data_IF_406729459532
#
_entry.id   IF_406729459532
#
_cell.length_a   1.000
_cell.length_b   1.000
_cell.length_c   1.000
_cell.angle_alpha   90.00
_cell.angle_beta   90.00
_cell.angle_gamma   90.00
#
_symmetry.space_group_name_H-M   'P 1'
#
loop_
_entity.id
_entity.type
_entity.pdbx_description
1 polymer ?
#
# COMPACT_ATOMS: atom_id res chain seq x y z
N UNK A 1 -65.19 -17.54 39.30
CA UNK A 1 -65.27 -17.86 37.35
C UNK A 1 -64.25 -17.07 36.93
N UNK A 2 -63.53 -16.90 36.30
CA UNK A 2 -62.48 -16.28 35.18
C UNK A 2 -61.20 -16.15 35.72
N UNK A 3 -60.21 -16.81 35.35
CA UNK A 3 -59.24 -16.72 35.27
C UNK A 3 -58.29 -15.89 34.44
N UNK A 4 -57.17 -15.13 35.01
CA UNK A 4 -55.85 -15.05 34.53
C UNK A 4 -55.65 -14.45 32.62
N UNK A 5 -54.28 -13.74 32.38
CA UNK A 5 -53.34 -13.36 33.28
C UNK A 5 -52.81 -11.76 32.20
N UNK A 6 -51.75 -11.26 32.41
CA UNK A 6 -51.08 -10.56 31.99
C UNK A 6 -49.16 -10.57 32.43
N UNK A 7 -48.40 -11.01 31.80
CA UNK A 7 -46.87 -11.44 31.64
C UNK A 7 -46.32 -9.91 31.40
N UNK A 8 -45.20 -9.36 32.28
CA UNK A 8 -44.26 -8.91 31.42
C UNK A 8 -42.98 -8.75 32.19
N UNK A 9 -42.15 -9.86 31.96
CA UNK A 9 -40.97 -9.73 31.92
C UNK A 9 -40.09 -9.03 30.88
N UNK A 10 -39.05 -8.37 31.36
CA UNK A 10 -37.73 -7.98 30.40
C UNK A 10 -37.29 -7.11 31.33
N UNK A 11 -35.44 -6.30 31.26
CA UNK A 11 -34.80 -7.31 30.81
C UNK A 11 -33.38 -6.45 30.85
N UNK A 12 -32.65 -7.50 31.56
CA UNK A 12 -31.51 -6.44 32.31
C UNK A 12 -29.89 -6.28 30.79
N UNK A 13 -30.31 -5.07 30.45
CA UNK A 13 -29.48 -4.85 29.18
C UNK A 13 -28.19 -4.39 29.63
N UNK A 14 -27.07 -5.07 30.07
CA UNK A 14 -25.53 -4.92 30.09
C UNK A 14 -25.45 -4.26 28.71
N UNK A 15 -25.38 -3.10 28.45
CA UNK A 15 -24.60 -2.26 27.22
C UNK A 15 -23.40 -2.73 27.48
N UNK A 16 -22.45 -3.74 27.48
CA UNK A 16 -21.16 -4.14 27.11
C UNK A 16 -20.48 -2.87 26.41
N UNK A 17 -19.94 -2.12 26.26
CA UNK A 17 -19.36 -0.77 25.37
C UNK A 17 -17.88 -1.53 25.14
N UNK A 18 -18.19 -2.31 23.45
CA UNK A 18 -17.48 -2.62 22.68
C UNK A 18 -16.39 -2.14 22.15
N UNK A 19 -14.97 -1.94 23.07
CA UNK A 19 -14.13 -1.48 22.13
C UNK A 19 -13.79 -1.61 21.01
N UNK A 20 -14.14 -1.41 20.01
CA UNK A 20 -13.83 -1.82 18.55
C UNK A 20 -12.40 -1.59 18.18
N UNK A 21 -11.28 -2.36 18.95
CA UNK A 21 -10.03 -1.81 18.24
C UNK A 21 -9.97 -1.25 16.85
N UNK A 22 -10.06 -0.22 16.27
CA UNK A 22 -9.91 -0.27 15.29
C UNK A 22 -8.18 -0.32 14.96
N UNK A 23 -8.30 -1.21 13.94
CA UNK A 23 -6.49 -1.73 13.23
C UNK A 23 -6.47 -0.52 12.26
N UNK A 24 -6.40 0.76 12.74
CA UNK A 24 -6.42 1.97 12.16
C UNK A 24 -4.81 1.90 11.91
N UNK A 25 -3.91 2.07 10.34
CA UNK A 25 -2.83 2.52 10.04
C UNK A 25 -2.54 3.28 10.93
N UNK A 26 -1.12 2.98 11.64
CA UNK A 26 -0.38 3.83 12.86
C UNK A 26 0.66 4.29 12.33
N UNK A 27 0.07 5.38 11.47
CA UNK A 27 0.74 6.55 11.10
C UNK A 27 1.15 7.81 12.64
N UNK A 28 2.31 7.75 12.69
CA UNK A 28 2.73 8.68 13.55
C UNK A 28 3.85 9.42 13.16
N UNK A 29 3.86 10.52 13.51
CA UNK A 29 5.10 11.80 13.15
C UNK A 29 5.37 11.45 11.94
N UNK A 30 4.66 11.63 10.74
CA UNK A 30 4.77 11.31 9.44
C UNK A 30 5.60 9.55 9.07
N UNK A 31 5.26 8.74 9.71
CA UNK A 31 6.23 7.49 9.72
C UNK A 31 4.98 6.04 9.70
N UNK A 32 4.86 5.81 8.38
CA UNK A 32 3.91 4.25 8.58
C UNK A 32 4.64 3.47 9.24
N UNK A 33 3.90 2.43 10.39
CA UNK A 33 4.07 1.35 10.62
C UNK A 33 3.38 0.07 10.36
N UNK A 34 3.37 -0.15 9.18
CA UNK A 34 3.15 -1.79 9.06
C UNK A 34 3.35 -3.34 10.05
N UNK A 35 2.99 -4.56 9.72
CA UNK A 35 3.37 -5.35 10.79
C UNK A 35 5.44 -5.45 10.24
N UNK A 36 5.55 -5.59 9.13
CA UNK A 36 6.83 -6.15 9.08
C UNK A 36 7.83 -5.18 8.64
N UNK A 37 7.17 -3.72 7.99
CA UNK A 37 7.99 -2.70 8.26
C UNK A 37 7.84 -1.32 8.13
N UNK A 38 8.39 -0.39 8.08
CA UNK A 38 8.09 1.27 8.31
C UNK A 38 8.16 2.31 7.33
N UNK A 39 7.78 3.00 6.82
CA UNK A 39 8.14 4.23 5.70
C UNK A 39 8.12 5.38 6.22
N UNK A 40 8.64 5.90 5.71
CA UNK A 40 8.16 8.12 6.16
C UNK A 40 6.86 8.14 5.06
N UNK A 41 6.16 9.19 5.19
CA UNK A 41 5.11 10.06 4.46
C UNK A 41 6.16 11.31 3.73
N UNK A 42 6.21 11.37 2.56
CA UNK A 42 6.69 12.18 1.85
C UNK A 42 5.72 13.33 2.05
N UNK A 43 6.53 14.94 2.42
CA UNK A 43 5.07 16.06 2.87
C UNK A 43 4.32 16.18 1.62
N UNK A 44 3.04 16.42 1.86
CA UNK A 44 1.97 16.70 0.99
C UNK A 44 1.04 15.17 0.38
N UNK A 45 1.36 14.13 0.94
CA UNK A 45 0.86 13.20 0.99
C UNK A 45 -0.23 12.36 1.91
N UNK A 46 -1.38 12.26 1.61
CA UNK A 46 -2.19 11.75 2.77
C UNK A 46 -2.70 10.39 2.28
N UNK A 47 -2.32 9.60 3.62
CA UNK A 47 -3.10 8.55 3.49
C UNK A 47 -4.46 8.04 3.07
N UNK A 48 -4.64 7.14 1.80
CA UNK A 48 -6.32 6.86 2.20
C UNK A 48 -6.58 5.70 2.03
N UNK A 49 -7.87 5.46 2.18
CA UNK A 49 -8.20 4.18 2.50
C UNK A 49 -8.55 3.00 1.05
N UNK A 50 -7.78 2.02 0.76
CA UNK A 50 -7.95 1.19 -0.42
C UNK A 50 -7.83 0.10 -0.25
N UNK A 51 -7.90 -0.24 0.98
CA UNK A 51 -7.53 -1.73 1.48
C UNK A 51 -7.38 -3.02 0.58
N UNK A 52 -6.37 -2.40 -0.08
CA UNK A 52 -5.82 -3.79 -1.22
C UNK A 52 -4.14 -3.50 -0.68
N UNK A 53 -4.07 -2.24 -0.60
CA UNK A 53 -2.45 -2.06 0.04
C UNK A 53 -2.23 -2.10 1.24
N UNK A 54 -0.92 -2.07 2.45
CA UNK A 54 -0.70 -2.25 3.64
C UNK A 54 -0.95 -0.60 3.72
N UNK A 55 -0.57 0.43 3.03
CA UNK A 55 -0.46 2.03 2.71
C UNK A 55 -0.61 2.42 1.42
N UNK A 56 -1.34 3.06 1.06
CA UNK A 56 -1.85 3.86 0.13
C UNK A 56 -1.74 5.33 0.24
N UNK A 57 -1.65 6.04 -0.62
CA UNK A 57 -1.04 7.80 -0.69
C UNK A 57 -1.81 8.63 -1.84
N UNK A 58 -2.22 9.19 -1.34
CA UNK A 58 -2.48 10.14 -2.05
C UNK A 58 -2.32 11.62 -2.06
N UNK A 59 -2.14 13.05 -3.02
CA UNK A 59 -1.77 14.26 -3.18
C UNK A 59 -2.87 15.37 -3.93
N UNK A 60 -3.42 16.34 -3.53
CA UNK A 60 -3.97 16.66 -4.26
C UNK A 60 -4.00 18.11 -5.17
N UNK A 61 -2.39 18.10 -5.30
CA UNK A 61 -1.63 19.55 -5.90
C UNK A 61 -1.33 19.16 -7.38
N UNK A 62 -0.89 17.75 -7.26
CA UNK A 62 -0.79 17.26 -8.43
C UNK A 62 -0.94 15.54 -8.37
N UNK A 63 -2.15 15.61 -9.03
CA UNK A 63 -2.75 14.32 -9.04
C UNK A 63 -1.67 12.83 -9.57
N UNK A 64 -1.85 11.78 -8.40
CA UNK A 64 -1.39 10.94 -8.18
C UNK A 64 -1.00 9.85 -6.86
N UNK A 65 -0.93 8.66 -7.07
CA UNK A 65 -0.68 7.84 -6.05
C UNK A 65 0.48 7.02 -5.71
N UNK A 66 0.79 6.98 -4.71
CA UNK A 66 1.90 6.08 -3.63
C UNK A 66 1.18 4.84 -3.04
N UNK A 67 1.73 3.45 -3.43
CA UNK A 67 1.22 2.78 -2.33
C UNK A 67 2.62 1.34 -1.84
N UNK A 68 2.67 1.05 -0.26
CA UNK A 68 3.48 0.06 -0.12
C UNK A 68 2.91 -1.02 0.36
N UNK A 69 3.48 -2.49 -0.43
CA UNK A 69 2.84 -3.47 0.59
C UNK A 69 3.60 -4.33 0.69
N UNK A 70 3.55 -4.96 1.43
CA UNK A 70 4.51 -6.18 2.27
C UNK A 70 3.87 -7.80 1.92
N UNK A 71 4.11 -8.78 1.30
CA UNK A 71 3.84 -10.04 1.20
C UNK A 71 5.23 -10.87 2.14
N UNK A 72 5.18 -11.38 2.99
CA UNK A 72 5.73 -12.92 3.60
C UNK A 72 5.55 -14.00 4.01
N UNK A 73 5.95 -15.12 3.64
CA UNK A 73 5.47 -16.23 3.49
C UNK A 73 6.06 -17.11 4.14
N UNK A 74 7.38 -16.50 5.19
CA UNK A 74 7.80 -17.96 5.85
C UNK A 74 8.76 -18.23 5.61
N UNK A 75 9.58 -17.99 4.19
CA UNK A 75 10.25 -18.38 3.32
C UNK A 75 10.95 -17.93 2.06
N UNK A 76 12.35 -17.72 1.81
CA UNK A 76 12.47 -16.84 1.05
C UNK A 76 11.53 -17.15 -0.50
N UNK A 77 11.03 -16.09 -0.95
CA UNK A 77 10.75 -15.68 -1.91
C UNK A 77 11.46 -16.91 -3.51
N UNK A 78 10.80 -17.80 -3.95
CA UNK A 78 11.27 -18.49 -5.15
C UNK A 78 11.02 -17.49 -6.30
N UNK A 79 10.24 -16.61 -6.55
CA UNK A 79 9.99 -16.17 -7.82
C UNK A 79 11.15 -14.78 -8.00
N UNK A 80 11.75 -14.89 -9.53
CA UNK A 80 12.81 -13.63 -10.18
C UNK A 80 11.86 -12.84 -9.91
N UNK A 81 12.93 -11.12 -9.59
CA UNK A 81 12.22 -9.89 -9.10
C UNK A 81 11.26 -9.76 -10.77
N UNK A 82 12.32 -9.70 -11.64
CA UNK A 82 11.09 -9.69 -12.77
C UNK A 82 9.66 -10.25 -12.62
N UNK A 83 9.64 -11.43 -12.29
CA UNK A 83 8.07 -11.84 -12.22
C UNK A 83 7.42 -11.44 -11.28
N UNK A 84 7.98 -11.02 -10.33
CA UNK A 84 6.90 -9.75 -9.01
C UNK A 84 6.65 -8.94 -9.75
N UNK A 85 7.59 -8.42 -10.31
CA UNK A 85 7.20 -6.92 -10.71
C UNK A 85 6.08 -6.63 -12.40
N UNK A 86 6.54 -8.21 -12.42
CA UNK A 86 5.45 -8.05 -14.12
C UNK A 86 3.72 -8.25 -13.32
N UNK A 87 3.67 -9.08 -11.91
CA UNK A 87 2.67 -9.29 -11.50
C UNK A 87 2.03 -8.19 -10.82
N UNK A 88 2.67 -6.95 -9.89
CA UNK A 88 2.87 -6.02 -9.33
C UNK A 88 2.11 -4.90 -10.57
N UNK A 89 2.31 -5.34 -11.56
CA UNK A 89 1.78 -4.63 -13.07
C UNK A 89 0.07 -4.74 -13.60
N UNK A 90 -0.03 -6.13 -13.12
CA UNK A 90 -1.43 -7.05 -13.93
C UNK A 90 -2.79 -6.09 -13.95
N UNK A 91 -2.50 -5.06 -12.95
CA UNK A 91 -3.81 -4.31 -12.98
C UNK A 91 -3.66 -3.12 -14.06
N UNK A 92 -2.61 -2.72 -15.06
CA UNK A 92 -2.99 -2.00 -15.96
C UNK A 92 -2.63 -3.00 -17.39
N UNK A 93 -3.59 -2.59 -18.60
CA UNK A 93 -3.39 -2.15 -19.94
C UNK A 93 -2.45 -1.53 -21.18
N UNK A 94 -2.54 -1.87 -22.01
CA UNK A 94 -1.46 -1.19 -23.33
C UNK A 94 -0.06 -0.65 -22.56
N UNK A 95 0.62 -1.47 -21.29
CA UNK A 95 1.93 -1.74 -20.65
C UNK A 95 2.59 -1.36 -21.90
N UNK A 96 3.54 -0.31 -21.30
CA UNK A 96 5.22 -0.40 -22.03
C UNK A 96 6.18 -0.43 -20.82
N UNK A 97 6.89 -0.85 -20.78
CA UNK A 97 7.90 -0.87 -19.90
C UNK A 97 9.38 -0.08 -20.46
N UNK A 98 9.37 1.20 -19.94
CA UNK A 98 10.59 2.37 -20.58
C UNK A 98 12.02 1.99 -19.90
N UNK A 99 12.28 2.08 -18.34
CA UNK A 99 13.25 1.46 -18.35
C UNK A 99 13.27 0.18 -17.30
N UNK A 100 14.36 -0.78 -17.19
CA UNK A 100 13.91 -1.85 -15.44
C UNK A 100 16.20 -1.97 -15.49
N UNK A 101 16.16 -2.03 -14.17
CA UNK A 101 16.92 -2.21 -13.64
C UNK A 101 17.20 -3.02 -12.69
N UNK A 102 18.37 -3.65 -12.26
CA UNK A 102 18.52 -4.59 -10.63
C UNK A 102 19.20 -3.45 -10.13
N UNK A 103 18.58 -3.08 -8.44
CA UNK A 103 19.08 -2.22 -7.65
C UNK A 103 19.40 -2.98 -6.41
N UNK A 104 20.06 -2.22 -5.31
CA UNK A 104 20.06 -2.39 -3.65
C UNK A 104 19.07 -1.62 -3.15
N UNK A 105 18.13 -1.70 -2.31
CA UNK A 105 17.42 -0.63 -1.84
C UNK A 105 17.82 -0.98 -0.35
N UNK A 106 18.74 -0.13 0.65
CA UNK A 106 19.13 -0.80 2.12
C UNK A 106 19.57 -2.00 1.90
N UNK A 107 20.84 -2.02 1.12
CA UNK A 107 21.35 -3.54 1.03
C UNK A 107 20.54 -4.81 0.66
N UNK A 108 19.45 -4.47 0.75
CA UNK A 108 18.47 -6.04 -0.40
C UNK A 108 18.17 -5.31 -1.56
N UNK A 109 18.37 -6.92 -2.62
CA UNK A 109 18.11 -6.79 -3.67
C UNK A 109 17.09 -6.40 -4.09
N UNK A 110 16.81 -5.32 -5.38
CA UNK A 110 15.55 -5.02 -5.65
C UNK A 110 15.42 -4.94 -7.46
N UNK A 111 14.57 -4.77 -8.00
CA UNK A 111 14.09 -4.11 -9.15
C UNK A 111 13.60 -3.11 -9.26
N UNK A 112 13.82 -2.17 -9.76
CA UNK A 112 13.33 -0.67 -10.23
C UNK A 112 12.67 -1.06 -11.72
N UNK A 113 11.84 -0.76 -12.51
CA UNK A 113 10.70 -0.26 -13.37
C UNK A 113 10.47 1.38 -13.74
N UNK A 114 10.73 1.51 -14.56
CA UNK A 114 9.60 2.89 -15.11
C UNK A 114 8.87 2.10 -16.19
N UNK A 115 7.89 2.74 -16.27
CA UNK A 115 6.47 2.10 -17.19
C UNK A 115 5.47 2.91 -17.48
N UNK A 116 4.85 2.86 -18.51
CA UNK A 116 3.61 3.31 -18.63
C UNK A 116 2.78 2.35 -19.33
N UNK A 117 1.44 3.02 -19.05
CA UNK A 117 0.18 2.15 -19.21
C UNK A 117 -1.38 2.46 -19.00
N UNK A 118 -2.31 1.82 -18.86
CA UNK A 118 -3.92 2.14 -18.78
C UNK A 118 -4.30 1.88 -17.76
N UNK A 119 -4.49 2.19 -17.28
CA UNK A 119 -5.72 2.15 -15.95
C UNK A 119 -6.93 2.43 -16.33
N UNK A 120 -7.83 1.12 -15.55
CA UNK A 120 -9.15 1.17 -15.46
C UNK A 120 -9.96 2.48 -14.97
N UNK A 121 -9.18 2.59 -14.25
CA UNK A 121 -9.64 3.99 -12.67
C UNK A 121 -9.17 5.35 -13.30
N UNK A 122 -8.02 5.42 -13.86
CA UNK A 122 -7.14 6.84 -13.83
C UNK A 122 -6.65 6.58 -15.29
N UNK A 123 -7.04 5.72 -16.47
CA UNK A 123 -6.81 6.54 -17.21
C UNK A 123 -4.91 6.02 -18.05
N UNK A 124 -4.72 6.69 -18.60
CA UNK A 124 -3.50 6.52 -19.46
C UNK A 124 -2.38 7.23 -17.73
N UNK A 125 -1.13 6.24 -17.63
CA UNK A 125 -1.14 6.46 -16.59
C UNK A 125 0.58 6.31 -16.76
N UNK A 126 1.78 7.31 -15.98
CA UNK A 126 3.56 6.59 -15.65
C UNK A 126 3.67 6.28 -14.82
N UNK A 127 4.67 5.76 -14.43
CA UNK A 127 4.77 4.83 -12.75
C UNK A 127 6.28 4.45 -12.96
N UNK A 128 6.57 4.12 -11.69
CA UNK A 128 7.72 3.88 -11.18
C UNK A 128 7.61 2.82 -10.17
N UNK A 129 8.10 1.49 -10.20
CA UNK A 129 8.18 0.38 -9.03
C UNK A 129 9.22 0.19 -8.90
N UNK A 130 9.34 -0.45 -7.62
CA UNK A 130 10.40 -1.06 -6.67
C UNK A 130 9.66 -2.35 -6.51
N UNK A 131 10.44 -3.52 -6.73
CA UNK A 131 9.81 -4.92 -6.15
C UNK A 131 11.44 -4.60 -5.01
N UNK A 132 11.57 -5.30 -3.91
CA UNK A 132 12.67 -5.43 -3.07
C UNK A 132 12.18 -6.97 -2.41
N UNK A 133 13.02 -7.70 -2.38
CA UNK A 133 13.40 -8.75 -1.96
C UNK A 133 13.95 -8.98 -0.56
N UNK A 134 13.49 -9.51 0.36
CA UNK A 134 14.21 -9.03 1.95
C UNK A 134 13.64 -10.57 2.92
N UNK A 135 14.59 -11.04 3.07
CA UNK A 135 14.54 -12.48 3.81
C UNK A 135 13.05 -13.01 3.49
N UNK A 136 12.47 -12.91 3.93
CA UNK A 136 10.92 -14.27 4.15
C UNK A 136 9.72 -13.28 3.23
N UNK A 137 9.92 -11.97 3.02
CA UNK A 137 9.03 -10.95 2.26
C UNK A 137 9.41 -10.38 0.62
N UNK A 138 8.51 -10.23 0.31
CA UNK A 138 8.53 -8.82 -0.63
C UNK A 138 8.00 -8.09 -0.47
N UNK A 139 8.46 -6.84 -0.69
CA UNK A 139 8.15 -5.29 -0.60
C UNK A 139 7.70 -4.76 -2.12
N UNK A 140 6.55 -4.37 -1.83
CA UNK A 140 6.23 -3.64 -3.36
C UNK A 140 6.09 -2.14 -3.13
N UNK A 141 6.64 -1.46 -3.69
CA UNK A 141 6.06 -0.06 -3.80
C UNK A 141 6.24 0.33 -5.15
N UNK A 142 4.80 1.58 -5.36
CA UNK A 142 4.80 2.02 -6.51
C UNK A 142 3.99 3.35 -6.61
N UNK A 143 4.26 3.89 -7.62
CA UNK A 143 4.26 5.26 -7.74
C UNK A 143 3.25 5.47 -9.23
N UNK A 144 2.24 5.99 -9.22
CA UNK A 144 1.59 5.91 -10.78
C UNK A 144 1.10 7.26 -10.60
N UNK A 145 0.97 8.04 -11.54
CA UNK A 145 0.48 9.37 -12.01
C UNK A 145 0.12 9.63 -13.65
N UNK A 146 -1.32 10.66 -14.04
CA UNK A 146 -0.81 11.36 -15.00
C UNK A 146 0.68 11.40 -15.43
N UNK A 147 0.73 11.27 -17.25
CA UNK A 147 1.94 11.25 -17.62
C UNK A 147 2.68 12.68 -17.46
N UNK A 148 1.80 13.88 -17.43
CA UNK A 148 2.55 15.37 -16.98
C UNK A 148 2.84 15.78 -15.87
N UNK A 149 2.57 14.75 -14.70
CA UNK A 149 2.94 14.76 -13.88
C UNK A 149 3.76 13.99 -12.95
N UNK A 150 4.35 13.20 -13.79
CA UNK A 150 5.35 11.84 -13.31
C UNK A 150 6.31 12.60 -12.53
N UNK A 151 7.14 13.38 -13.29
CA UNK A 151 8.64 13.77 -12.96
C UNK A 151 8.66 14.70 -11.48
N UNK A 152 7.34 15.40 -11.59
CA UNK A 152 7.20 16.00 -10.39
C UNK A 152 6.96 15.27 -9.06
N UNK A 153 6.65 14.10 -9.04
CA UNK A 153 6.52 13.20 -7.74
C UNK A 153 7.41 11.98 -7.60
N UNK A 154 8.16 12.03 -8.27
CA UNK A 154 9.43 11.43 -8.42
C UNK A 154 10.30 11.35 -7.57
N UNK A 155 11.14 12.52 -6.68
CA UNK A 155 11.28 13.32 -5.84
C UNK A 155 11.00 12.35 -4.40
N UNK A 156 9.90 12.91 -4.69
CA UNK A 156 8.68 12.29 -3.14
C UNK A 156 8.96 10.57 -3.27
N UNK A 157 8.76 9.66 -3.71
CA UNK A 157 8.85 8.57 -4.33
C UNK A 157 10.33 7.97 -4.16
N UNK A 158 11.22 8.77 -4.68
CA UNK A 158 12.35 8.20 -4.10
C UNK A 158 12.40 8.22 -2.79
N UNK A 159 12.51 9.50 -1.96
CA UNK A 159 12.34 9.43 -0.56
C UNK A 159 11.75 8.19 -0.20
N UNK A 160 10.99 8.57 -0.57
CA UNK A 160 9.73 7.08 0.16
C UNK A 160 9.97 5.69 0.17
N UNK A 161 10.71 5.10 -0.99
CA UNK A 161 11.56 4.15 -1.06
C UNK A 161 12.66 3.85 -0.33
N UNK A 162 13.79 5.01 -0.40
CA UNK A 162 14.54 5.01 0.80
C UNK A 162 14.40 5.17 2.42
N UNK A 163 13.25 5.10 2.38
CA UNK A 163 13.25 5.94 3.93
C UNK A 163 12.47 4.07 4.48
N UNK A 164 12.29 2.97 3.84
CA UNK A 164 11.99 2.17 4.16
C UNK A 164 12.95 0.88 4.99
N UNK A 165 12.32 0.86 6.33
CA UNK A 165 12.75 -0.13 7.29
C UNK A 165 12.12 -1.40 7.70
N UNK A 166 13.17 -2.37 7.60
CA UNK A 166 12.97 -3.44 8.62
C UNK A 166 12.62 -3.44 10.05
N UNK A 167 11.57 -4.25 11.49
CA UNK A 167 11.79 -4.42 12.54
C UNK A 167 13.11 -4.77 12.69
#
# INVERSE_FOLDING_TARGET
>A
MGATPARLALLAACVGVGVAGCAGTRIEGGIFRGRNYQVELPAGWQAVPDGRADLALSRQDAPGGMLANATCQGREPARPLEVLTRHLLFGLTERSILARTEVQVNGQPAERTVFEGKSAEAGRVQGEAYVIKAADCVYDLLYVSPPQYFEQGRPDFDRFVRSLRRP
#
